data_IF_653389672638
#
_entry.id   IF_653389672638
#
_cell.length_a   1.000
_cell.length_b   1.000
_cell.length_c   1.000
_cell.angle_alpha   90.00
_cell.angle_beta   90.00
_cell.angle_gamma   90.00
#
_symmetry.space_group_name_H-M   'P 1'
#
loop_
_entity.id
_entity.type
_entity.pdbx_description
1 polymer ?
#
# COMPACT_ATOMS: atom_id res chain seq x y z
N UNK A 1 2.15 0.88 -35.42
CA UNK A 1 2.64 0.53 -33.77
C UNK A 1 1.28 0.88 -33.26
N UNK A 2 0.49 0.07 -32.55
CA UNK A 2 -0.47 -0.18 -32.01
C UNK A 2 -0.15 0.65 -30.66
N UNK A 3 -0.76 1.83 -29.68
CA UNK A 3 -0.34 1.96 -28.65
C UNK A 3 -0.27 1.82 -27.52
N UNK A 4 0.69 1.84 -27.01
CA UNK A 4 0.96 0.79 -25.48
C UNK A 4 0.15 1.83 -24.66
N UNK A 5 -0.97 1.66 -24.53
CA UNK A 5 -1.48 2.11 -23.42
C UNK A 5 -0.90 1.49 -22.30
N UNK A 6 0.08 1.73 -21.52
CA UNK A 6 0.85 1.98 -20.09
C UNK A 6 -0.53 2.50 -19.46
N UNK A 7 -1.46 1.73 -18.95
CA UNK A 7 -2.35 1.87 -17.94
C UNK A 7 -1.21 1.73 -16.71
N UNK A 8 -0.78 3.31 -16.46
CA UNK A 8 -0.71 3.45 -15.37
C UNK A 8 -1.29 3.14 -14.13
N UNK A 9 -0.77 1.66 -13.66
CA UNK A 9 -1.73 1.08 -12.81
C UNK A 9 -1.44 1.36 -11.56
N UNK A 10 -2.81 1.80 -10.88
CA UNK A 10 -2.52 3.00 -9.37
C UNK A 10 -1.62 2.09 -8.61
N UNK A 11 -0.28 2.22 -8.56
CA UNK A 11 0.21 1.04 -7.27
C UNK A 11 -0.91 1.02 -6.18
N UNK A 12 -1.17 -0.11 -5.73
CA UNK A 12 -1.39 -0.55 -4.42
C UNK A 12 -0.96 -0.30 -3.05
N UNK A 13 -1.19 -0.75 -1.56
CA UNK A 13 -0.90 -0.23 -0.40
C UNK A 13 0.39 -1.74 -0.66
N UNK A 14 0.04 -2.52 -0.83
CA UNK A 14 0.85 -4.04 -1.13
C UNK A 14 2.40 -3.38 -1.79
N UNK A 15 2.09 -3.13 -3.21
CA UNK A 15 2.80 -2.68 -4.12
C UNK A 15 3.67 -1.71 -3.49
N UNK A 16 3.26 -0.80 -2.54
CA UNK A 16 4.20 0.82 -1.85
C UNK A 16 4.47 -0.42 -1.12
N UNK A 17 3.92 -0.75 0.09
CA UNK A 17 5.05 -1.39 1.39
C UNK A 17 6.23 -2.41 1.15
N UNK A 18 5.74 -3.31 -0.30
CA UNK A 18 6.88 -3.83 -0.86
C UNK A 18 8.11 -3.33 -0.75
N UNK A 19 7.73 -2.53 -1.50
CA UNK A 19 9.36 -1.89 -1.79
C UNK A 19 10.34 -1.42 -0.67
N UNK A 20 10.06 -1.22 1.25
CA UNK A 20 10.50 -1.38 2.08
C UNK A 20 10.46 -2.22 3.01
N UNK A 21 9.32 -3.23 3.15
CA UNK A 21 9.06 -4.30 3.96
C UNK A 21 8.87 -5.65 2.99
N UNK A 22 9.69 -6.69 3.65
CA UNK A 22 8.87 -8.45 3.65
C UNK A 22 7.51 -8.59 3.40
N UNK A 23 7.09 -9.43 2.99
CA UNK A 23 5.64 -9.77 3.04
C UNK A 23 5.30 -9.87 4.51
N UNK A 24 5.98 -10.85 4.65
CA UNK A 24 5.66 -11.60 6.47
C UNK A 24 6.07 -10.08 7.14
N UNK A 25 6.91 -9.14 6.72
CA UNK A 25 6.70 -7.88 8.21
C UNK A 25 5.16 -7.09 7.64
N UNK A 26 4.95 -6.80 6.29
CA UNK A 26 3.62 -6.54 6.28
C UNK A 26 2.36 -7.03 6.22
N UNK A 27 2.71 -8.69 6.74
CA UNK A 27 1.19 -9.45 6.96
C UNK A 27 1.41 -9.12 8.54
N UNK A 28 2.10 -9.06 9.35
CA UNK A 28 2.56 -8.53 10.78
C UNK A 28 1.72 -7.16 11.25
N UNK A 29 1.89 -6.47 10.58
CA UNK A 29 1.43 -5.10 10.45
C UNK A 29 0.12 -4.87 10.22
N UNK A 30 -0.58 -5.54 9.45
CA UNK A 30 -1.52 -5.41 9.10
C UNK A 30 -2.75 -6.41 9.75
N UNK A 31 -2.09 -7.42 10.18
CA UNK A 31 -3.03 -8.42 11.82
C UNK A 31 -3.27 -7.50 13.10
N UNK A 32 -1.96 -6.77 12.87
CA UNK A 32 -1.72 -5.42 13.99
C UNK A 32 -3.07 -4.37 14.10
N UNK A 33 -3.60 -4.33 12.51
CA UNK A 33 -4.26 -3.26 12.35
C UNK A 33 -3.35 -2.11 12.61
N UNK A 34 -2.20 -1.77 12.04
CA UNK A 34 -1.31 -0.34 12.48
C UNK A 34 -1.33 0.13 11.37
N UNK A 35 -1.37 -0.60 9.72
CA UNK A 35 -1.07 -0.27 9.00
C UNK A 35 -2.08 1.61 8.25
N UNK A 36 -1.78 2.56 8.42
CA UNK A 36 -2.55 3.46 7.77
C UNK A 36 -2.49 4.23 6.64
N UNK A 37 -3.71 4.54 5.64
CA UNK A 37 -3.60 5.27 4.28
C UNK A 37 -4.19 6.45 4.87
N UNK A 38 -3.57 7.86 4.34
CA UNK A 38 -4.05 9.04 4.81
C UNK A 38 -4.91 9.15 6.30
N UNK A 39 -4.52 8.00 7.51
CA UNK A 39 -4.78 8.51 8.43
C UNK A 39 -6.04 7.24 8.51
N UNK A 40 -6.78 6.46 7.70
CA UNK A 40 -7.88 5.63 7.71
C UNK A 40 -6.53 4.66 8.27
N UNK A 41 -7.31 3.42 8.72
CA UNK A 41 -6.77 1.84 9.00
C UNK A 41 -7.26 1.22 7.96
N UNK A 42 -5.57 0.81 7.46
CA UNK A 42 -5.80 -0.42 6.15
C UNK A 42 -6.37 -1.53 6.44
N UNK A 43 -7.44 -2.23 6.05
CA UNK A 43 -7.79 -3.96 5.99
C UNK A 43 -7.97 -4.17 5.20
N UNK A 44 -7.39 -3.71 4.29
CA UNK A 44 -7.22 -4.59 2.76
C UNK A 44 -5.95 -4.24 1.80
N UNK A 45 -4.87 -4.84 1.51
CA UNK A 45 -3.53 -4.63 0.95
C UNK A 45 -3.45 -4.39 -0.56
N UNK A 46 -4.52 -4.52 -0.87
CA UNK A 46 -5.27 -4.60 -2.05
C UNK A 46 -5.64 -3.10 -2.90
N UNK A 47 -5.63 -2.25 -1.82
CA UNK A 47 -6.76 -0.75 -1.78
C UNK A 47 -5.42 0.08 -2.22
N UNK A 48 -5.95 0.67 -3.26
CA UNK A 48 -5.22 2.05 -4.46
C UNK A 48 -4.66 2.69 -3.13
N UNK A 49 -3.42 3.03 -3.60
CA UNK A 49 -2.64 4.15 -2.85
C UNK A 49 -1.84 4.69 -3.63
N UNK A 50 -2.96 5.72 -4.68
CA UNK A 50 -1.93 6.22 -5.75
C UNK A 50 -0.87 7.52 -5.22
N UNK A 51 0.41 8.08 -6.41
CA UNK A 51 1.37 9.04 -5.54
C UNK A 51 0.31 10.29 -5.06
N UNK A 52 0.73 10.87 -3.98
CA UNK A 52 0.35 11.69 -3.36
C UNK A 52 -0.82 11.36 -1.50
N UNK A 53 -0.67 9.94 -1.23
CA UNK A 53 -1.23 9.91 -0.37
C UNK A 53 -0.39 9.17 0.23
N UNK A 54 -0.33 9.10 2.02
CA UNK A 54 0.88 8.61 2.82
C UNK A 54 -0.21 7.23 3.62
N UNK A 55 0.92 6.68 3.11
CA UNK A 55 0.95 5.21 4.31
C UNK A 55 2.14 5.60 5.74
N UNK A 56 1.30 5.42 6.94
CA UNK A 56 1.84 5.47 8.29
C UNK A 56 1.91 4.06 8.82
N UNK A 57 2.74 3.74 9.56
CA UNK A 57 2.36 2.75 10.69
C UNK A 57 2.28 3.28 11.92
N UNK A 58 1.02 2.98 12.96
CA UNK A 58 0.23 3.26 14.31
C UNK A 58 1.39 2.91 15.19
N UNK A 59 0.78 2.80 16.17
CA UNK A 59 1.62 2.61 17.78
C UNK A 59 3.07 3.36 18.11
N UNK A 60 2.78 3.47 19.47
CA UNK A 60 4.04 4.08 20.09
C UNK A 60 5.13 3.23 20.36
#
# INVERSE_FOLDING_TARGET
MSDAEQAEEIPTVRTRLEAMLSEERIAAHLERKVIKLDGMVVEDLDTPAPPGTRIVFGGS
#
